data_IF_003143656782
#
_entry.id   IF_003143656782
#
_cell.length_a   1.000
_cell.length_b   1.000
_cell.length_c   1.000
_cell.angle_alpha   90.00
_cell.angle_beta   90.00
_cell.angle_gamma   90.00
#
_symmetry.space_group_name_H-M   'P 1'
#
loop_
_entity.id
_entity.type
_entity.pdbx_description
1 polymer ?
#
# COMPACT_ATOMS: atom_id res chain seq x y z
N UNK A 1 16.30 45.92 32.39
CA UNK A 1 16.48 44.77 32.21
C UNK A 1 16.34 44.53 30.54
N UNK A 2 15.41 45.50 29.97
CA UNK A 2 14.76 45.69 28.49
C UNK A 2 16.00 46.00 27.68
N UNK A 3 17.10 46.93 27.86
CA UNK A 3 17.95 46.97 27.10
C UNK A 3 18.79 45.94 26.60
N UNK A 4 19.03 44.76 27.02
CA UNK A 4 19.53 43.62 26.82
C UNK A 4 19.41 42.67 26.28
N UNK A 5 18.16 42.51 25.78
CA UNK A 5 17.35 42.10 24.59
C UNK A 5 17.04 42.36 23.17
N UNK A 6 17.41 44.16 23.26
CA UNK A 6 18.00 44.57 21.69
C UNK A 6 19.25 44.29 21.22
N UNK A 7 19.88 44.49 22.21
CA UNK A 7 21.80 44.21 21.84
C UNK A 7 21.94 42.67 20.72
N UNK A 8 22.13 42.81 19.53
CA UNK A 8 22.03 41.79 18.56
C UNK A 8 23.19 40.54 19.03
N UNK A 9 24.43 40.89 19.75
CA UNK A 9 24.93 40.00 20.29
C UNK A 9 24.62 39.16 21.81
N UNK A 10 23.93 39.82 22.41
CA UNK A 10 23.35 39.24 23.43
C UNK A 10 22.12 38.27 23.18
N UNK A 11 21.66 38.75 21.92
CA UNK A 11 20.73 37.86 21.31
C UNK A 11 21.03 36.29 20.56
N UNK A 12 21.76 36.79 20.05
CA UNK A 12 23.15 35.59 19.30
C UNK A 12 23.44 34.65 20.26
N UNK A 13 24.10 35.58 21.93
CA UNK A 13 24.96 34.05 22.85
C UNK A 13 23.53 33.66 23.00
N UNK A 14 22.36 34.60 23.56
CA UNK A 14 21.38 33.74 24.28
C UNK A 14 20.90 32.28 23.12
N UNK A 15 20.65 32.95 21.74
CA UNK A 15 20.55 32.06 21.03
C UNK A 15 21.04 30.39 20.86
N UNK A 16 22.30 30.67 21.13
CA UNK A 16 23.83 29.42 20.76
C UNK A 16 23.51 29.16 22.03
N UNK A 17 23.30 29.86 23.51
CA UNK A 17 22.88 28.71 24.70
C UNK A 17 21.55 28.23 24.89
N UNK A 18 20.34 28.56 24.21
CA UNK A 18 19.45 28.02 23.91
C UNK A 18 19.56 26.79 23.30
N UNK A 19 20.61 26.76 22.12
CA UNK A 19 19.98 25.75 21.23
C UNK A 19 21.05 24.53 21.73
N UNK A 20 22.46 25.02 22.63
CA UNK A 20 23.06 24.23 23.31
C UNK A 20 22.18 23.33 24.34
N UNK A 21 21.28 24.16 25.44
CA UNK A 21 20.68 23.28 25.64
C UNK A 21 19.40 22.44 25.59
N UNK A 22 19.10 22.60 24.27
CA UNK A 22 18.12 21.99 23.56
C UNK A 22 19.01 20.71 22.95
N UNK A 23 20.37 20.50 22.53
CA UNK A 23 21.41 19.84 22.06
C UNK A 23 21.67 18.96 23.06
N UNK A 24 22.05 19.40 24.27
CA UNK A 24 22.14 18.43 25.47
C UNK A 24 20.87 17.69 25.85
N UNK A 25 19.85 18.39 25.76
CA UNK A 25 18.50 17.27 26.60
C UNK A 25 18.09 16.51 25.25
N UNK A 26 18.34 16.47 23.62
CA UNK A 26 18.20 15.90 22.88
C UNK A 26 18.99 14.36 22.85
N UNK A 27 20.07 14.17 23.70
CA UNK A 27 21.14 13.48 23.93
C UNK A 27 20.18 12.40 24.54
N UNK A 28 19.69 12.66 26.00
CA UNK A 28 18.40 12.16 26.48
C UNK A 28 17.56 11.28 25.81
N UNK A 29 17.58 9.83 25.72
CA UNK A 29 16.79 9.18 25.04
C UNK A 29 15.39 9.21 25.98
N UNK A 30 14.82 9.14 26.88
CA UNK A 30 13.38 9.33 27.55
C UNK A 30 13.19 11.01 26.89
N UNK A 31 14.11 11.93 27.01
CA UNK A 31 13.19 13.62 26.44
C UNK A 31 13.09 13.24 24.81
N UNK A 32 14.12 12.89 24.48
CA UNK A 32 13.66 12.32 23.04
C UNK A 32 12.79 11.91 22.43
N UNK A 33 11.85 10.88 22.89
CA UNK A 33 11.00 10.27 22.74
C UNK A 33 9.76 11.08 23.17
N UNK A 34 9.71 11.02 24.80
CA UNK A 34 8.80 12.08 25.08
C UNK A 34 8.67 13.56 23.81
N UNK A 35 9.55 13.83 23.33
CA UNK A 35 9.63 15.11 22.42
C UNK A 35 9.23 14.95 21.01
N UNK A 36 9.38 13.59 20.62
CA UNK A 36 8.57 13.06 19.63
C UNK A 36 6.84 12.66 19.47
N UNK A 37 7.03 11.91 20.48
CA UNK A 37 5.49 11.64 21.20
C UNK A 37 4.65 13.17 21.25
N UNK A 38 5.01 14.04 21.59
CA UNK A 38 4.27 15.32 21.58
C UNK A 38 4.60 15.91 20.75
N UNK A 39 5.69 16.13 19.82
CA UNK A 39 5.39 16.69 18.26
C UNK A 39 4.34 15.44 17.16
N UNK A 40 4.32 14.38 17.96
CA UNK A 40 3.21 13.78 16.68
C UNK A 40 1.70 14.11 17.07
N UNK A 41 1.87 13.96 18.37
CA UNK A 41 0.20 14.32 19.22
C UNK A 41 -0.37 15.44 18.52
N UNK A 42 0.80 16.70 18.54
CA UNK A 42 0.33 17.55 17.78
C UNK A 42 -0.06 18.07 16.41
N UNK A 43 0.50 17.24 15.66
CA UNK A 43 0.52 17.22 13.90
C UNK A 43 -0.80 16.59 13.88
N UNK A 44 -1.10 15.11 14.90
CA UNK A 44 -2.47 14.20 14.53
C UNK A 44 -3.47 14.98 15.08
N UNK A 45 -3.59 16.29 16.17
CA UNK A 45 -4.65 16.90 16.48
C UNK A 45 -4.84 18.14 15.21
N UNK A 46 -3.34 18.41 14.58
CA UNK A 46 -3.76 19.64 13.41
C UNK A 46 -4.29 18.87 11.98
N UNK A 47 -4.08 17.39 11.93
CA UNK A 47 -4.64 16.81 10.80
C UNK A 47 -6.06 16.05 11.40
N UNK A 48 -6.06 16.70 11.79
CA UNK A 48 -8.19 16.41 12.01
C UNK A 48 -8.55 17.84 11.30
N UNK A 49 -8.11 19.25 11.46
CA UNK A 49 -8.80 20.13 11.12
C UNK A 49 -8.49 19.81 9.33
N UNK A 50 -10.09 19.96 8.74
CA UNK A 50 -9.56 19.74 7.03
C UNK A 50 -9.47 20.77 6.32
N UNK A 51 -9.16 22.01 6.78
CA UNK A 51 -8.48 23.39 6.41
C UNK A 51 -6.62 22.69 6.23
N UNK A 52 -6.43 22.42 7.36
CA UNK A 52 -5.02 22.25 7.97
C UNK A 52 -4.58 21.18 6.75
N UNK A 53 -5.79 20.28 6.89
CA UNK A 53 -5.22 18.62 5.66
C UNK A 53 -4.97 19.22 4.49
N UNK A 54 -5.63 19.95 3.70
CA UNK A 54 -5.87 20.74 2.64
C UNK A 54 -4.54 21.56 2.10
N UNK A 55 -4.00 22.50 3.06
CA UNK A 55 -2.82 23.40 3.44
C UNK A 55 -1.71 22.55 2.86
N UNK A 56 -1.70 21.24 3.91
CA UNK A 56 -0.64 20.60 4.43
C UNK A 56 -0.46 19.67 3.04
N UNK A 57 -1.19 19.55 1.97
CA UNK A 57 -1.12 18.48 1.00
C UNK A 57 -0.85 19.52 -0.19
N UNK A 58 -1.38 20.68 -0.52
CA UNK A 58 -1.04 21.55 -1.40
C UNK A 58 0.53 22.12 -1.06
N UNK A 59 1.13 22.44 0.11
CA UNK A 59 2.55 22.44 0.23
C UNK A 59 3.19 21.54 -0.22
N UNK A 60 2.76 20.50 0.67
CA UNK A 60 3.63 19.03 0.13
C UNK A 60 4.05 19.02 -1.25
N UNK A 61 2.67 19.28 -2.32
CA UNK A 61 2.59 19.22 -3.72
C UNK A 61 3.62 20.01 -4.35
N UNK A 62 3.72 21.27 -3.70
CA UNK A 62 4.38 22.48 -4.37
C UNK A 62 5.74 22.33 -3.90
N UNK A 63 6.18 21.62 -2.62
CA UNK A 63 7.57 21.66 -2.50
C UNK A 63 8.10 20.51 -3.16
N UNK A 64 6.99 19.30 -3.69
CA UNK A 64 7.64 18.15 -4.35
C UNK A 64 7.84 18.49 -5.88
N UNK A 65 7.06 19.59 -6.49
CA UNK A 65 7.22 20.32 -7.66
C UNK A 65 8.28 20.85 -7.93
N UNK A 66 8.50 22.15 -6.65
CA UNK A 66 10.10 22.91 -6.48
C UNK A 66 11.66 21.73 -6.43
N UNK A 67 11.10 20.53 -6.24
CA UNK A 67 12.08 19.74 -5.86
C UNK A 67 12.51 19.09 -7.44
N UNK A 68 11.17 18.77 -7.70
CA UNK A 68 11.15 18.25 -9.53
C UNK A 68 12.03 19.03 -10.48
N UNK A 69 11.79 20.50 -9.89
CA UNK A 69 12.81 21.19 -10.89
C UNK A 69 14.13 20.47 -11.39
N UNK A 70 14.76 20.35 -10.10
CA UNK A 70 16.19 19.99 -10.19
C UNK A 70 16.29 18.60 -10.96
N UNK A 71 17.00 17.92 -12.58
CA UNK A 71 17.43 17.34 -12.93
C UNK A 71 17.72 16.68 -12.22
N UNK A 72 18.53 16.39 -11.19
CA UNK A 72 19.45 15.16 -10.45
C UNK A 72 18.65 14.72 -9.57
N UNK A 73 17.95 15.34 -8.96
CA UNK A 73 16.61 14.74 -7.73
C UNK A 73 15.71 14.47 -8.85
N UNK A 74 14.87 14.73 -10.10
CA UNK A 74 14.21 13.73 -10.99
C UNK A 74 14.55 12.92 -11.48
N UNK A 75 15.30 12.42 -11.54
CA UNK A 75 16.15 11.15 -12.22
C UNK A 75 16.57 10.28 -11.02
N UNK A 76 17.06 10.36 -9.98
CA UNK A 76 17.02 10.21 -8.68
C UNK A 76 15.86 9.34 -8.00
N UNK A 77 14.97 10.28 -8.13
CA UNK A 77 13.77 10.01 -7.77
C UNK A 77 13.10 8.57 -8.52
N UNK A 78 13.24 9.38 -9.75
CA UNK A 78 12.47 8.03 -10.46
C UNK A 78 12.91 6.92 -10.98
N UNK A 79 14.39 6.62 -10.46
CA UNK A 79 14.96 5.43 -10.56
C UNK A 79 14.61 4.77 -9.20
N UNK A 80 14.36 5.45 -8.15
CA UNK A 80 14.11 4.90 -6.74
C UNK A 80 12.66 4.63 -7.12
N UNK A 81 11.78 5.35 -7.58
CA UNK A 81 9.91 4.74 -7.90
C UNK A 81 10.41 3.02 -8.68
N UNK A 82 11.25 3.20 -9.76
CA UNK A 82 11.31 1.95 -10.74
C UNK A 82 11.79 0.64 -9.48
N UNK A 83 12.34 1.38 -9.22
CA UNK A 83 13.15 -0.14 -7.70
C UNK A 83 12.29 -0.31 -7.03
N UNK A 84 11.44 0.75 -6.44
CA UNK A 84 10.42 0.45 -5.13
C UNK A 84 9.00 0.21 -5.95
N UNK A 85 8.80 -0.54 -7.22
CA UNK A 85 7.64 -0.70 -8.23
C UNK A 85 8.27 -1.94 -8.28
N UNK A 86 9.34 -2.72 -8.32
CA UNK A 86 9.96 -4.21 -8.77
C UNK A 86 9.84 -5.01 -7.45
N UNK A 87 10.59 -4.06 -6.15
CA UNK A 87 10.31 -4.95 -4.82
C UNK A 87 8.95 -5.17 -4.67
N UNK A 88 8.33 -4.09 -4.71
CA UNK A 88 6.56 -4.92 -5.10
C UNK A 88 5.67 -6.13 -5.19
N UNK A 89 6.29 -5.95 -6.81
CA UNK A 89 6.14 -7.25 -7.92
C UNK A 89 6.71 -8.16 -7.39
N UNK A 90 8.07 -8.59 -7.32
CA UNK A 90 8.79 -9.03 -6.44
C UNK A 90 8.36 -9.69 -4.96
N UNK A 91 7.72 -8.90 -3.93
CA UNK A 91 7.19 -9.35 -2.73
C UNK A 91 5.84 -10.44 -2.94
N UNK A 92 5.00 -9.36 -4.21
CA UNK A 92 3.62 -10.37 -4.62
C UNK A 92 3.77 -11.30 -5.38
N UNK A 93 5.51 -11.84 -5.77
CA UNK A 93 5.35 -13.35 -6.83
C UNK A 93 5.81 -13.90 -5.66
N UNK A 94 6.57 -13.61 -4.30
CA UNK A 94 6.99 -14.45 -3.82
C UNK A 94 5.68 -15.03 -2.52
N UNK A 95 4.33 -14.23 -2.66
CA UNK A 95 3.42 -14.61 -2.08
C UNK A 95 2.35 -15.59 -2.84
N UNK A 96 2.67 -15.71 -4.12
CA UNK A 96 2.17 -16.80 -5.56
C UNK A 96 3.23 -17.69 -5.59
N UNK A 97 3.96 -18.77 -5.15
CA UNK A 97 5.08 -19.21 -5.34
C UNK A 97 4.62 -20.01 -6.77
N UNK A 98 5.26 -19.91 -7.87
CA UNK A 98 4.90 -20.64 -9.33
C UNK A 98 5.79 -21.92 -9.14
N UNK A 99 4.65 -23.28 -8.98
CA UNK A 99 5.37 -23.94 -9.65
C UNK A 99 5.50 -24.37 -11.11
N UNK A 100 6.75 -23.53 -12.08
CA UNK A 100 6.91 -24.03 -12.98
C UNK A 100 8.14 -24.47 -13.10
N UNK A 101 8.39 -25.46 -12.38
CA UNK A 101 9.46 -26.39 -12.47
C UNK A 101 9.12 -27.72 -11.94
N UNK A 102 8.01 -27.84 -12.61
CA UNK A 102 8.00 -29.51 -13.05
C UNK A 102 8.59 -29.25 -14.45
N UNK A 103 9.78 -30.16 -14.45
CA UNK A 103 10.33 -30.58 -15.54
C UNK A 103 9.28 -31.19 -17.04
N UNK A 104 9.71 -30.00 -17.70
CA UNK A 104 8.91 -30.43 -19.18
C UNK A 104 9.42 -31.68 -19.80
N UNK A 105 8.95 -32.65 -19.59
CA UNK A 105 9.10 -33.76 -20.63
C UNK A 105 8.35 -33.96 -21.81
N UNK A 106 9.18 -33.62 -23.25
CA UNK A 106 8.45 -33.51 -24.26
C UNK A 106 7.08 -34.53 -24.71
N UNK A 107 6.41 -35.08 -24.47
CA UNK A 107 5.83 -36.00 -24.60
C UNK A 107 4.46 -35.32 -24.07
N UNK A 108 3.74 -34.53 -24.00
CA UNK A 108 2.06 -34.01 -23.99
C UNK A 108 1.71 -33.03 -24.41
N UNK A 109 2.43 -32.20 -25.60
CA UNK A 109 1.61 -31.29 -26.74
C UNK A 109 0.67 -32.45 -27.11
N UNK A 110 -0.42 -32.96 -26.57
CA UNK A 110 -2.03 -32.92 -27.31
C UNK A 110 -2.44 -33.96 -26.00
N UNK A 111 -3.61 -32.99 -25.58
CA UNK A 111 -4.54 -33.69 -24.88
C UNK A 111 -5.10 -32.13 -24.37
N UNK A 112 -6.46 -32.61 -25.09
CA UNK A 112 -7.62 -31.38 -24.84
C UNK A 112 -7.73 -31.06 -23.67
N UNK A 113 -8.49 -29.92 -23.18
CA UNK A 113 -9.18 -29.70 -22.02
C UNK A 113 -8.94 -29.34 -20.28
N UNK A 114 -7.84 -29.47 -19.96
CA UNK A 114 -7.39 -29.04 -18.46
C UNK A 114 -7.53 -28.05 -18.08
N UNK A 115 -8.71 -27.30 -18.48
CA UNK A 115 -9.12 -25.67 -17.63
C UNK A 115 -9.42 -25.75 -16.61
N UNK A 116 -8.20 -24.92 -15.65
CA UNK A 116 -8.32 -24.49 -14.24
C UNK A 116 -9.87 -23.54 -14.11
N UNK A 117 -10.74 -23.96 -12.95
CA UNK A 117 -11.24 -22.75 -12.77
C UNK A 117 -10.93 -21.95 -11.61
N UNK A 118 -10.99 -20.71 -12.21
CA UNK A 118 -10.37 -19.63 -10.91
C UNK A 118 -11.33 -19.29 -10.01
N UNK A 119 -10.93 -19.25 -8.80
CA UNK A 119 -11.41 -19.69 -7.78
C UNK A 119 -12.10 -18.06 -7.43
N UNK A 120 -12.08 -16.74 -8.18
CA UNK A 120 -12.17 -15.55 -7.82
C UNK A 120 -13.39 -15.40 -8.56
N UNK A 121 -13.35 -15.50 -9.76
CA UNK A 121 -14.21 -15.23 -11.21
C UNK A 121 -14.80 -16.61 -11.39
N UNK A 122 -14.80 -17.74 -11.52
CA UNK A 122 -15.20 -19.10 -11.19
C UNK A 122 -15.61 -19.45 -12.76
N UNK A 123 -14.81 -18.55 -13.64
CA UNK A 123 -13.96 -19.04 -14.77
C UNK A 123 -12.82 -19.79 -15.25
N UNK A 124 -13.47 -20.66 -16.21
CA UNK A 124 -12.76 -21.66 -16.59
C UNK A 124 -11.25 -21.01 -17.06
N UNK A 125 -9.69 -21.23 -17.43
CA UNK A 125 -8.71 -21.01 -18.26
C UNK A 125 -7.43 -21.66 -17.83
N UNK A 126 -7.03 -21.48 -19.30
CA UNK A 126 -5.93 -22.17 -19.45
C UNK A 126 -4.79 -22.44 -18.37
N UNK A 127 -4.59 -23.47 -18.21
CA UNK A 127 -3.36 -23.29 -16.66
C UNK A 127 -2.12 -22.58 -16.86
N UNK A 128 -1.86 -22.04 -17.76
CA UNK A 128 -0.90 -21.00 -18.02
C UNK A 128 -1.74 -19.33 -17.56
N UNK A 129 -2.66 -18.93 -17.38
CA UNK A 129 -3.41 -18.14 -17.13
C UNK A 129 -3.58 -18.12 -15.61
N UNK A 130 -3.27 -19.11 -14.54
CA UNK A 130 -3.53 -18.68 -13.56
C UNK A 130 -2.67 -19.18 -12.49
N UNK A 131 -2.55 -18.74 -11.15
CA UNK A 131 -1.62 -18.87 -10.22
C UNK A 131 -2.44 -19.59 -9.02
N UNK A 132 -1.63 -19.97 -8.21
CA UNK A 132 -1.87 -20.75 -7.05
C UNK A 132 -1.78 -19.66 -6.28
N UNK A 133 -2.38 -19.25 -4.95
CA UNK A 133 -2.22 -18.33 -4.29
C UNK A 133 -2.84 -18.97 -2.36
N UNK A 134 -2.32 -18.45 -1.73
CA UNK A 134 -2.31 -18.90 -0.05
C UNK A 134 -3.71 -18.42 -0.06
N UNK A 135 -4.25 -19.85 0.70
CA UNK A 135 -5.75 -19.59 0.96
C UNK A 135 -5.77 -18.50 2.36
N UNK A 136 -4.68 -17.89 2.66
CA UNK A 136 -4.73 -16.64 4.03
C UNK A 136 -4.95 -15.74 3.02
N UNK A 137 -4.89 -15.17 2.11
CA UNK A 137 -5.48 -14.30 1.33
C UNK A 137 -6.81 -13.91 1.43
N UNK A 138 -7.40 -15.42 1.31
CA UNK A 138 -9.06 -15.29 1.03
C UNK A 138 -9.39 -15.02 2.77
N UNK A 139 -9.06 -15.99 3.52
CA UNK A 139 -9.18 -15.47 5.12
C UNK A 139 -9.53 -13.69 5.69
N UNK A 140 -8.41 -13.31 5.21
CA UNK A 140 -8.43 -12.01 5.23
C UNK A 140 -9.29 -11.02 4.86
N UNK A 141 -9.89 -11.49 3.26
CA UNK A 141 -11.49 -11.00 3.07
C UNK A 141 -12.39 -11.54 3.60
N UNK A 142 -12.51 -12.65 4.59
CA UNK A 142 -13.57 -12.60 4.88
C UNK A 142 -14.42 -13.73 4.15
N UNK A 143 -13.59 -14.57 3.35
CA UNK A 143 -14.15 -15.74 2.17
C UNK A 143 -14.06 -16.22 2.82
N UNK A 144 -15.09 -17.09 2.99
CA UNK A 144 -15.18 -18.81 3.33
C UNK A 144 -14.35 -19.96 2.23
N UNK A 145 -13.47 -20.45 2.10
CA UNK A 145 -12.72 -21.36 1.60
C UNK A 145 -13.43 -23.20 1.93
N UNK A 146 -13.96 -23.87 0.77
CA UNK A 146 -13.99 -25.22 1.18
C UNK A 146 -13.08 -25.92 1.92
N UNK A 147 -13.51 -26.89 3.18
CA UNK A 147 -12.62 -27.23 4.14
C UNK A 147 -11.98 -28.39 3.18
N UNK A 148 -12.26 -28.79 2.21
CA UNK A 148 -11.69 -29.84 1.24
C UNK A 148 -10.66 -29.31 0.61
N UNK A 149 -10.24 -28.02 0.43
CA UNK A 149 -8.98 -27.02 -0.58
C UNK A 149 -7.79 -27.27 0.06
N UNK A 150 -6.81 -27.96 -0.54
CA UNK A 150 -5.84 -27.50 0.08
C UNK A 150 -5.25 -26.33 0.12
N UNK A 151 -4.12 -25.87 0.82
CA UNK A 151 -3.58 -24.47 1.86
C UNK A 151 -3.93 -23.57 0.22
N UNK A 152 -3.59 -23.88 -0.73
CA UNK A 152 -3.52 -23.01 -1.91
C UNK A 152 -4.71 -23.23 -2.96
N UNK A 153 -5.23 -21.89 -3.64
CA UNK A 153 -6.41 -21.45 -4.23
C UNK A 153 -5.75 -21.47 -5.55
N UNK A 154 -6.58 -21.70 -7.07
CA UNK A 154 -6.30 -21.07 -8.15
C UNK A 154 -6.80 -19.85 -8.42
N UNK A 155 -5.97 -18.96 -9.00
CA UNK A 155 -6.51 -17.47 -9.37
C UNK A 155 -6.22 -17.18 -10.80
N UNK A 156 -6.82 -16.67 -11.62
CA UNK A 156 -6.42 -16.34 -12.79
C UNK A 156 -5.97 -14.49 -12.71
N UNK A 157 -4.91 -14.63 -13.89
CA UNK A 157 -3.95 -13.41 -13.83
C UNK A 157 -4.95 -12.18 -13.68
N UNK A 158 -5.99 -12.44 -14.57
CA UNK A 158 -6.53 -10.74 -14.30
C UNK A 158 -7.22 -10.77 -13.27
N UNK A 159 -7.22 -11.37 -12.55
CA UNK A 159 -8.47 -11.69 -11.15
C UNK A 159 -7.53 -11.35 -9.72
N UNK A 160 -6.09 -11.49 -9.73
CA UNK A 160 -4.95 -11.15 -8.86
C UNK A 160 -4.91 -10.16 -8.16
N UNK A 161 -4.71 -9.10 -9.48
CA UNK A 161 -4.65 -7.49 -8.85
C UNK A 161 -5.52 -6.90 -8.42
N UNK A 162 -6.66 -7.67 -8.81
CA UNK A 162 -8.12 -7.09 -7.71
C UNK A 162 -7.95 -7.38 -6.18
N UNK A 163 -7.99 -8.70 -6.07
CA UNK A 163 -7.87 -9.42 -4.95
C UNK A 163 -6.55 -8.82 -3.95
N UNK A 164 -5.57 -8.37 -4.48
CA UNK A 164 -4.59 -7.73 -4.37
C UNK A 164 -4.74 -6.39 -3.41
N UNK A 165 -5.49 -6.11 -4.45
CA UNK A 165 -5.38 -4.33 -3.81
C UNK A 165 -7.16 -3.79 -3.24
N UNK A 166 -7.52 -5.08 -2.54
CA UNK A 166 -9.41 -4.96 -1.78
C UNK A 166 -9.96 -4.32 -2.09
N UNK A 167 -9.80 -4.14 -3.54
CA UNK A 167 -10.91 -3.78 -4.15
C UNK A 167 -12.00 -5.11 -4.66
N UNK A 168 -13.28 -4.62 -4.42
CA UNK A 168 -14.31 -5.50 -4.85
C UNK A 168 -14.00 -6.41 -6.36
N UNK A 169 -14.17 -6.60 -6.95
CA UNK A 169 -13.60 -7.65 -8.10
C UNK A 169 -14.66 -6.14 -9.18
N UNK A 170 -14.30 -6.29 -10.16
CA UNK A 170 -14.62 -5.76 -11.16
C UNK A 170 -16.48 -5.98 -10.98
N UNK A 171 -17.52 -5.81 -11.17
CA UNK A 171 -18.45 -6.07 -11.20
C UNK A 171 -19.12 -6.82 -12.56
N UNK A 172 -19.99 -7.89 -12.44
CA UNK A 172 -20.03 -8.61 -13.01
C UNK A 172 -20.46 -7.97 -14.56
N UNK A 173 -19.63 -7.92 -15.51
CA UNK A 173 -20.08 -7.50 -16.94
C UNK A 173 -20.46 -8.72 -17.75
N UNK A 174 -21.67 -9.79 -16.96
CA UNK A 174 -21.77 -10.78 -17.74
C UNK A 174 -23.08 -10.19 -19.18
N UNK A 175 -22.41 -10.25 -20.57
CA UNK A 175 -23.21 -10.79 -21.51
C UNK A 175 -24.39 -11.56 -21.15
N UNK A 176 -25.73 -10.76 -21.57
CA UNK A 176 -27.10 -11.26 -22.07
C UNK A 176 -27.49 -12.43 -21.18
N UNK A 177 -27.47 -12.43 -19.51
CA UNK A 177 -28.84 -12.87 -18.99
C UNK A 177 -29.39 -12.20 -18.00
N UNK A 178 -30.29 -12.18 -17.80
CA UNK A 178 -31.41 -11.17 -17.20
C UNK A 178 -31.46 -11.16 -15.59
N UNK A 179 -31.61 -10.25 -14.95
CA UNK A 179 -31.23 -10.37 -13.28
C UNK A 179 -33.05 -10.81 -12.90
N UNK A 180 -32.82 -12.20 -12.23
CA UNK A 180 -34.02 -12.48 -11.14
C UNK A 180 -33.37 -11.92 -9.77
N UNK A 181 -34.14 -10.81 -10.01
CA UNK A 181 -34.55 -10.69 -8.50
C UNK A 181 -33.27 -10.55 -7.25
N UNK A 182 -32.53 -9.81 -6.44
CA UNK A 182 -31.83 -9.25 -5.30
C UNK A 182 -33.01 -9.75 -4.21
N UNK A 183 -32.90 -10.18 -3.17
CA UNK A 183 -33.82 -10.68 -1.85
C UNK A 183 -33.73 -9.25 -1.55
N UNK A 184 -35.01 -8.80 -1.01
CA UNK A 184 -35.21 -7.01 -0.43
C UNK A 184 -34.55 -6.89 0.99
N UNK A 185 -33.76 -7.40 1.76
CA UNK A 185 -32.85 -7.59 2.98
C UNK A 185 -31.78 -6.74 2.62
N UNK A 186 -31.41 -5.80 1.80
CA UNK A 186 -30.44 -5.52 2.37
C UNK A 186 -30.61 -3.67 2.18
N UNK A 187 -32.10 -2.80 2.05
CA UNK A 187 -31.71 -1.69 2.28
C UNK A 187 -33.06 -1.58 3.16
N UNK A 188 -32.15 -1.38 4.37
CA UNK A 188 -32.44 -0.76 5.68
C UNK A 188 -31.66 -0.71 6.64
N UNK A 189 -30.84 0.58 6.82
CA UNK A 189 -30.20 0.77 7.93
C UNK A 189 -30.97 2.27 7.74
N UNK A 190 -31.53 2.09 9.28
CA UNK A 190 -31.98 3.50 9.73
C UNK A 190 -30.88 4.40 10.47
#
# INVERSE_FOLDING_TARGET
MLKRLQDPDFKKANQIASHKSMLKRLQDPDFKNANQVASRKSMLKRLQDPDFKKANKVASVKNRLKRMENPVFKKTYQFQNVRNMRKRRLSSDNLCQNVSTKKKTPYSIWSQGLSEKCYWCHRLRFPSSVNQCNSDIFNRLGMLIPSDAKSTVTICTSCLPHIKKTKVPPLYIGNGYELNSVPSSVTQIK
#
